data_IF_918044329894
#
_entry.id   IF_918044329894
#
_cell.length_a   1.000
_cell.length_b   1.000
_cell.length_c   1.000
_cell.angle_alpha   90.00
_cell.angle_beta   90.00
_cell.angle_gamma   90.00
#
_symmetry.space_group_name_H-M   'P 1'
#
loop_
_entity.id
_entity.type
_entity.pdbx_description
1 polymer ?
#
# COMPACT_ATOMS: atom_id res chain seq x y z
N UNK A 1 -9.33 -16.91 17.76
CA UNK A 1 -8.92 -15.58 17.10
C UNK A 1 -7.62 -15.53 16.75
N UNK A 2 -6.57 -15.83 17.55
CA UNK A 2 -5.45 -15.82 16.78
C UNK A 2 -5.41 -16.55 15.66
N UNK A 3 -6.24 -17.73 15.46
CA UNK A 3 -5.92 -18.31 13.87
C UNK A 3 -6.62 -17.38 13.01
N UNK A 4 -7.36 -16.59 13.26
CA UNK A 4 -8.26 -16.02 12.24
C UNK A 4 -6.96 -14.60 11.78
N UNK A 5 -7.08 -14.30 12.88
CA UNK A 5 -5.65 -12.77 12.77
C UNK A 5 -4.94 -13.25 11.62
N UNK A 6 -4.78 -14.68 11.59
CA UNK A 6 -3.19 -14.68 11.11
C UNK A 6 -3.29 -14.76 9.41
N UNK A 7 -4.58 -15.39 9.26
CA UNK A 7 -4.99 -15.97 7.87
C UNK A 7 -5.56 -14.51 7.07
N UNK A 8 -5.72 -13.27 8.17
CA UNK A 8 -5.64 -12.18 7.54
C UNK A 8 -4.50 -11.21 7.08
N UNK A 9 -3.83 -11.68 8.25
CA UNK A 9 -2.70 -11.19 8.00
C UNK A 9 -2.02 -11.41 6.94
N UNK A 10 -1.63 -13.12 6.60
CA UNK A 10 -1.87 -14.03 5.41
C UNK A 10 -2.00 -13.15 4.47
N UNK A 11 -3.56 -12.99 4.37
CA UNK A 11 -3.84 -12.18 3.08
C UNK A 11 -3.91 -10.79 2.71
N UNK A 12 -3.65 -10.23 3.74
CA UNK A 12 -3.23 -8.63 3.73
C UNK A 12 -1.63 -8.88 3.28
N UNK A 13 -0.78 -9.57 3.43
CA UNK A 13 0.71 -9.54 2.89
C UNK A 13 0.48 -10.42 1.47
N UNK A 14 -0.31 -10.94 1.13
CA UNK A 14 -0.08 -11.72 -0.38
C UNK A 14 -0.35 -10.83 -0.97
N UNK A 15 -2.08 -9.98 -0.92
CA UNK A 15 -2.56 -8.90 -1.27
C UNK A 15 -1.02 -7.68 -1.68
N UNK A 16 -0.38 -7.24 -0.66
CA UNK A 16 -0.06 -6.06 -0.65
C UNK A 16 1.22 -7.10 -1.76
N UNK A 17 2.14 -8.49 -2.32
CA UNK A 17 2.65 -8.19 -2.94
C UNK A 17 2.55 -7.91 -4.04
N UNK A 18 1.18 -9.17 -4.61
CA UNK A 18 0.68 -8.89 -5.54
C UNK A 18 0.41 -7.55 -6.44
N UNK A 19 -0.21 -6.48 -5.56
CA UNK A 19 -0.15 -5.09 -5.48
C UNK A 19 1.37 -4.33 -5.92
N UNK A 20 2.19 -4.86 -5.48
CA UNK A 20 3.50 -4.38 -5.18
C UNK A 20 4.45 -4.87 -6.98
N UNK A 21 3.98 -5.78 -7.01
CA UNK A 21 4.28 -6.99 -8.60
C UNK A 21 3.63 -6.23 -9.60
N UNK A 22 2.65 -5.84 -9.48
CA UNK A 22 1.82 -5.88 -10.72
C UNK A 22 1.68 -3.91 -11.09
N UNK A 23 2.58 -3.17 -10.05
CA UNK A 23 2.50 -1.66 -10.08
C UNK A 23 4.02 -1.77 -10.52
N UNK A 24 4.94 -2.42 -10.22
CA UNK A 24 5.87 -2.34 -11.11
C UNK A 24 6.32 -3.16 -12.42
N UNK A 25 5.49 -4.08 -12.25
CA UNK A 25 4.99 -4.75 -14.05
C UNK A 25 4.39 -3.60 -14.96
N UNK A 26 3.18 -2.73 -14.17
CA UNK A 26 3.19 -1.91 -15.33
C UNK A 26 3.88 -0.89 -15.79
N UNK A 27 4.55 -0.30 -15.04
CA UNK A 27 5.99 1.10 -15.05
C UNK A 27 6.71 -0.11 -15.99
N UNK A 28 7.28 -0.87 -15.63
CA UNK A 28 8.03 -1.64 -16.59
C UNK A 28 8.09 -1.54 -17.82
N UNK A 29 6.63 -1.74 -18.37
CA UNK A 29 5.87 -2.15 -19.24
C UNK A 29 5.76 -0.64 -20.01
N UNK A 30 6.05 0.45 -19.06
CA UNK A 30 5.47 1.64 -19.51
C UNK A 30 4.16 1.85 -19.99
N UNK A 31 2.92 0.73 -19.73
CA UNK A 31 1.63 1.22 -19.10
C UNK A 31 1.47 2.56 -18.55
N UNK A 32 1.83 2.42 -17.17
CA UNK A 32 1.83 3.83 -16.61
C UNK A 32 2.92 4.11 -16.05
N UNK A 33 3.46 5.95 -15.83
CA UNK A 33 4.50 5.90 -15.66
C UNK A 33 4.75 6.24 -14.09
N UNK A 34 6.16 5.86 -14.45
CA UNK A 34 6.74 5.97 -12.32
C UNK A 34 5.42 6.91 -11.68
N UNK A 35 5.47 8.53 -12.06
CA UNK A 35 4.73 9.29 -11.51
C UNK A 35 3.35 9.01 -11.61
N UNK A 36 2.84 8.37 -12.16
CA UNK A 36 1.65 7.75 -12.08
C UNK A 36 1.34 6.73 -10.87
N UNK A 37 2.14 6.05 -10.82
CA UNK A 37 2.33 5.37 -9.55
C UNK A 37 2.55 5.86 -8.43
N UNK A 38 2.74 6.64 -8.33
CA UNK A 38 3.44 7.42 -6.74
C UNK A 38 1.85 8.35 -6.62
N UNK A 39 1.79 9.14 -7.70
CA UNK A 39 0.67 9.82 -7.46
C UNK A 39 -0.70 8.41 -6.94
N UNK A 40 -0.99 7.32 -7.09
CA UNK A 40 -1.80 6.51 -6.97
C UNK A 40 -1.42 6.41 -5.42
N UNK A 41 -0.39 5.99 -5.13
CA UNK A 41 0.09 5.52 -3.63
C UNK A 41 -0.14 6.64 -2.73
N UNK A 42 0.53 7.74 -3.05
CA UNK A 42 -0.04 9.06 -1.80
C UNK A 42 -1.35 9.08 -1.92
N UNK A 43 -2.38 9.22 -3.22
CA UNK A 43 -3.65 9.14 -2.57
C UNK A 43 -4.21 7.79 -1.87
N UNK A 44 -3.51 7.02 -1.64
CA UNK A 44 -3.92 5.70 -0.93
C UNK A 44 -3.54 6.43 0.75
N UNK A 45 -2.28 6.62 0.57
CA UNK A 45 -1.72 7.14 2.00
C UNK A 45 -2.43 8.53 2.39
N UNK A 46 -3.25 9.46 1.51
CA UNK A 46 -3.67 10.56 1.99
C UNK A 46 -5.25 9.90 2.26
N UNK A 47 -6.12 9.18 1.48
CA UNK A 47 -6.75 8.57 2.00
C UNK A 47 -7.19 7.79 3.48
N UNK A 48 -5.91 7.03 3.58
CA UNK A 48 -6.07 6.60 5.42
C UNK A 48 -5.79 7.61 6.16
N UNK A 49 -4.81 8.42 5.80
CA UNK A 49 -4.29 9.59 6.89
C UNK A 49 -5.85 10.29 7.35
N UNK A 50 -6.69 10.88 6.42
CA UNK A 50 -7.92 11.25 6.29
C UNK A 50 -8.71 10.16 7.49
N UNK A 51 -8.80 8.87 7.37
CA UNK A 51 -10.03 7.85 7.67
C UNK A 51 -8.95 7.98 9.12
N UNK A 52 -8.30 7.91 9.61
CA UNK A 52 -7.59 8.08 10.89
C UNK A 52 -8.12 9.25 11.77
N UNK A 53 -8.44 10.13 11.55
CA UNK A 53 -8.80 11.27 11.71
C UNK A 53 -10.28 10.90 12.83
N UNK A 54 -11.07 10.45 12.12
CA UNK A 54 -12.65 10.48 12.38
C UNK A 54 -12.59 8.27 12.31
N UNK A 55 -11.68 7.68 12.44
CA UNK A 55 -12.29 6.33 12.70
C UNK A 55 -12.42 5.80 13.96
N UNK A 56 -13.14 4.48 14.07
CA UNK A 56 -12.65 3.88 15.46
C UNK A 56 -11.51 3.19 15.08
N UNK A 57 -10.82 3.42 14.34
CA UNK A 57 -9.99 2.21 14.08
C UNK A 57 -8.68 3.10 13.90
N UNK A 58 -8.26 4.07 14.37
CA UNK A 58 -7.24 5.15 13.54
C UNK A 58 -5.74 4.68 13.32
N UNK A 59 -5.10 3.44 14.46
CA UNK A 59 -3.84 2.61 14.56
C UNK A 59 -3.59 1.93 13.24
N UNK A 60 -5.03 1.14 12.57
CA UNK A 60 -5.13 0.45 11.47
C UNK A 60 -4.59 1.47 10.40
N UNK A 61 -5.57 2.97 9.95
CA UNK A 61 -5.27 3.49 9.18
C UNK A 61 -3.57 3.98 8.74
N UNK A 62 -3.41 4.46 10.55
CA UNK A 62 -2.08 5.05 10.28
C UNK A 62 -1.00 4.09 10.00
N UNK A 63 -1.00 2.50 10.29
CA UNK A 63 -0.36 1.23 9.59
C UNK A 63 -0.25 1.36 8.12
N UNK A 64 -1.33 1.39 7.79
CA UNK A 64 -1.73 1.34 6.31
C UNK A 64 -0.97 2.31 5.58
N UNK A 65 -0.53 3.80 6.15
CA UNK A 65 -0.36 4.67 5.62
C UNK A 65 1.57 5.15 5.46
N UNK A 66 1.79 4.11 6.77
CA UNK A 66 3.35 3.74 6.96
C UNK A 66 3.38 2.71 5.94
N UNK A 67 3.03 1.69 5.27
CA UNK A 67 3.41 0.92 4.44
C UNK A 67 3.31 1.46 3.33
N UNK A 68 2.34 2.13 3.04
CA UNK A 68 2.21 2.83 1.13
C UNK A 68 3.71 3.67 1.46
N UNK A 69 3.82 4.61 2.14
CA UNK A 69 4.79 5.57 2.49
C UNK A 69 6.49 4.62 2.36
N UNK A 70 6.45 3.46 2.64
CA UNK A 70 7.53 2.73 2.02
C UNK A 70 7.79 2.85 1.15
N UNK A 71 6.72 1.94 0.27
CA UNK A 71 6.74 1.52 -0.79
C UNK A 71 6.74 3.16 -1.96
N UNK A 72 6.70 3.97 -1.36
CA UNK A 72 6.73 5.63 -1.77
C UNK A 72 8.16 6.13 -2.02
N UNK A 73 9.00 5.44 -1.12
CA UNK A 73 10.69 5.81 -0.97
C UNK A 73 11.28 5.17 -1.49
N UNK A 74 10.93 3.73 -2.61
CA UNK A 74 11.35 3.02 -3.58
C UNK A 74 11.53 1.66 -3.06
N UNK A 75 11.65 1.56 -1.72
CA UNK A 75 11.99 -0.05 -0.74
C UNK A 75 11.22 -1.30 -1.77
N UNK A 76 10.22 -1.26 -2.08
CA UNK A 76 9.83 -2.14 -2.62
C UNK A 76 9.73 -2.50 -3.83
N UNK A 77 8.31 -2.61 -4.29
CA UNK A 77 8.16 -3.03 -5.92
C UNK A 77 7.85 -2.07 -6.31
N UNK A 78 8.09 -0.57 -6.10
CA UNK A 78 8.14 0.82 -7.24
C UNK A 78 9.31 0.92 -7.09
N UNK A 79 9.53 0.90 -8.71
CA UNK A 79 11.00 2.34 -8.78
C UNK A 79 11.01 3.64 -8.54
N UNK A 80 12.03 4.05 -8.40
CA UNK A 80 12.01 5.56 -8.34
C UNK A 80 13.12 6.17 -8.93
#
# INVERSE_FOLDING_TARGET
MTEHARFDDANGTAALGICESLLLALTDRKLISEQDARDLLTDVATSHEEAAQTSKTPDRHRAVTAIVQRILVGKNGVRT
#
